data_IF_638454776955
#
_entry.id   IF_638454776955
#
_cell.length_a   1.000
_cell.length_b   1.000
_cell.length_c   1.000
_cell.angle_alpha   90.00
_cell.angle_beta   90.00
_cell.angle_gamma   90.00
#
_symmetry.space_group_name_H-M   'P 1'
#
loop_
_entity.id
_entity.type
_entity.pdbx_description
1 polymer ?
#
# COMPACT_ATOMS: atom_id res chain seq x y z
N UNK A 1 -45.68 -32.12 -23.48
CA UNK A 1 -44.25 -31.37 -24.12
C UNK A 1 -44.43 -29.62 -24.64
N UNK A 2 -43.62 -29.01 -23.65
CA UNK A 2 -43.41 -27.60 -23.57
C UNK A 2 -41.84 -27.62 -23.31
N UNK A 3 -40.89 -26.72 -24.50
CA UNK A 3 -39.35 -26.93 -24.02
C UNK A 3 -39.43 -26.00 -23.16
N UNK A 4 -37.79 -26.11 -22.98
CA UNK A 4 -36.69 -25.53 -21.87
C UNK A 4 -36.45 -24.35 -22.45
N UNK A 5 -36.38 -22.51 -22.56
CA UNK A 5 -35.24 -21.99 -23.42
C UNK A 5 -33.72 -21.79 -22.22
N UNK A 6 -33.19 -21.98 -23.02
CA UNK A 6 -31.50 -21.31 -22.60
C UNK A 6 -31.55 -19.85 -21.70
N UNK A 7 -30.93 -20.19 -20.89
CA UNK A 7 -30.52 -18.39 -20.09
C UNK A 7 -29.36 -18.14 -21.03
N UNK A 8 -29.43 -17.30 -21.52
CA UNK A 8 -28.26 -15.83 -21.95
C UNK A 8 -28.31 -14.57 -21.51
N UNK A 9 -27.93 -13.57 -21.11
CA UNK A 9 -27.13 -12.57 -20.91
C UNK A 9 -27.57 -11.95 -19.37
N UNK A 10 -26.61 -11.55 -18.59
CA UNK A 10 -26.69 -11.28 -17.40
C UNK A 10 -26.85 -9.73 -17.82
N UNK A 11 -27.90 -8.94 -17.71
CA UNK A 11 -28.26 -7.92 -17.85
C UNK A 11 -27.84 -7.07 -16.29
N UNK A 12 -27.02 -5.68 -16.66
CA UNK A 12 -26.86 -5.17 -15.12
C UNK A 12 -28.32 -4.30 -14.65
N UNK A 13 -29.49 -5.19 -13.96
CA UNK A 13 -30.31 -4.48 -13.47
C UNK A 13 -30.14 -3.69 -12.43
N UNK A 14 -30.39 -2.02 -12.28
CA UNK A 14 -30.52 -1.48 -11.07
C UNK A 14 -31.37 -1.82 -10.22
N UNK A 15 -31.29 -2.01 -8.89
CA UNK A 15 -32.00 -2.30 -7.98
C UNK A 15 -33.31 -1.21 -7.53
N UNK A 16 -34.53 -1.16 -8.08
CA UNK A 16 -35.50 -0.08 -7.85
C UNK A 16 -36.14 -0.78 -6.57
N UNK A 17 -36.17 0.46 -5.34
CA UNK A 17 -36.43 0.18 -4.22
C UNK A 17 -37.82 1.30 -4.22
N UNK A 18 -39.21 1.29 -4.32
CA UNK A 18 -40.60 1.70 -4.20
C UNK A 18 -40.53 2.60 -2.86
N UNK A 19 -40.70 4.11 -2.71
CA UNK A 19 -41.18 4.71 -2.08
C UNK A 19 -42.88 5.05 -1.49
N UNK A 20 -43.55 4.63 -0.61
CA UNK A 20 -44.58 4.37 -0.27
C UNK A 20 -45.29 5.49 0.97
N UNK A 21 -45.29 6.68 0.74
CA UNK A 21 -45.37 7.75 1.29
C UNK A 21 -44.84 8.92 0.94
N UNK A 22 -44.48 9.78 0.14
CA UNK A 22 -45.11 11.27 0.20
C UNK A 22 -46.11 11.82 -0.20
N UNK A 23 -46.99 12.22 0.78
CA UNK A 23 -48.18 13.36 0.58
C UNK A 23 -47.95 14.13 -0.23
N UNK A 24 -48.39 14.52 -1.33
CA UNK A 24 -48.79 16.51 -1.30
C UNK A 24 -47.64 16.86 -1.76
N UNK A 25 -46.05 16.64 -2.75
CA UNK A 25 -45.70 17.88 -3.37
C UNK A 25 -44.86 17.22 -4.58
N UNK A 26 -45.62 17.87 -5.60
CA UNK A 26 -45.93 17.00 -6.58
C UNK A 26 -44.20 17.45 -7.64
N UNK A 27 -43.60 16.72 -7.45
CA UNK A 27 -41.92 16.97 -7.76
C UNK A 27 -41.49 15.16 -8.07
N UNK A 28 -41.29 14.69 -9.01
CA UNK A 28 -40.47 13.47 -9.34
C UNK A 28 -38.96 13.73 -9.08
N UNK A 29 -38.87 12.71 -8.58
CA UNK A 29 -37.07 12.82 -8.14
C UNK A 29 -36.24 12.73 -9.38
N UNK A 30 -35.43 13.67 -9.09
CA UNK A 30 -33.95 13.57 -10.03
C UNK A 30 -32.88 12.88 -10.10
N UNK A 31 -32.78 12.20 -10.90
CA UNK A 31 -31.71 11.55 -11.56
C UNK A 31 -31.06 12.39 -12.30
N UNK A 32 -29.22 12.41 -11.71
CA UNK A 32 -28.34 12.71 -11.53
C UNK A 32 -27.27 11.79 -12.71
N UNK A 33 -27.18 11.71 -13.40
CA UNK A 33 -26.77 11.26 -14.36
C UNK A 33 -25.00 11.61 -14.92
N UNK A 34 -23.81 11.48 -14.38
CA UNK A 34 -22.67 12.03 -14.92
C UNK A 34 -21.89 11.08 -16.31
N UNK A 35 -21.20 11.67 -16.85
CA UNK A 35 -20.30 11.46 -18.01
C UNK A 35 -19.45 9.93 -17.63
N UNK A 36 -19.71 9.48 -16.43
CA UNK A 36 -19.05 8.49 -16.24
C UNK A 36 -19.46 7.23 -16.00
N UNK A 37 -20.86 7.54 -16.30
CA UNK A 37 -22.15 6.14 -16.15
C UNK A 37 -22.22 5.60 -14.93
N UNK A 38 -21.62 6.38 -13.62
CA UNK A 38 -21.99 6.22 -12.35
C UNK A 38 -23.65 7.22 -12.32
N UNK A 39 -24.64 6.47 -11.37
CA UNK A 39 -25.88 7.06 -11.23
C UNK A 39 -25.73 7.08 -10.06
N UNK A 40 -25.79 8.53 -9.57
CA UNK A 40 -26.24 8.82 -8.23
C UNK A 40 -28.02 9.27 -7.64
N UNK A 41 -27.96 7.97 -6.38
CA UNK A 41 -29.47 9.28 -5.84
C UNK A 41 -29.20 10.09 -4.55
N UNK A 42 -29.73 10.94 -4.76
CA UNK A 42 -29.79 12.06 -3.63
C UNK A 42 -30.98 11.70 -2.48
N UNK A 43 -30.45 11.36 -1.49
CA UNK A 43 -31.26 11.04 0.19
C UNK A 43 -31.21 11.93 1.04
N UNK A 44 -31.99 11.89 1.72
CA UNK A 44 -32.28 13.10 3.21
C UNK A 44 -31.13 12.47 4.19
N UNK A 45 -30.69 13.08 5.15
CA UNK A 45 -29.98 13.15 6.04
C UNK A 45 -30.10 12.27 6.64
N UNK A 46 -31.88 12.03 7.27
CA UNK A 46 -32.23 10.85 8.27
C UNK A 46 -32.71 9.81 7.51
N UNK A 47 -32.44 9.55 6.39
CA UNK A 47 -32.62 8.18 5.21
C UNK A 47 -31.07 7.44 5.28
N UNK A 48 -30.07 8.47 5.32
CA UNK A 48 -28.62 8.00 5.09
C UNK A 48 -27.94 7.47 6.51
N UNK A 49 -28.79 7.83 7.52
CA UNK A 49 -28.39 6.99 8.81
C UNK A 49 -28.90 5.78 8.90
N UNK A 50 -29.92 5.71 8.75
CA UNK A 50 -30.87 4.29 8.51
C UNK A 50 -30.51 3.41 7.60
N UNK A 51 -29.77 4.23 6.03
CA UNK A 51 -29.44 3.13 5.45
C UNK A 51 -27.79 2.40 5.80
N UNK A 52 -26.96 3.47 6.18
CA UNK A 52 -25.67 3.28 6.42
C UNK A 52 -25.93 1.84 8.15
N UNK A 53 -26.74 2.00 8.83
CA UNK A 53 -27.20 0.59 10.13
C UNK A 53 -27.37 -0.48 9.46
N UNK A 54 -27.84 -0.45 8.29
CA UNK A 54 -28.51 -1.59 7.66
C UNK A 54 -27.54 -2.16 7.08
N UNK A 55 -26.57 -2.06 6.64
CA UNK A 55 -25.45 -2.49 5.62
C UNK A 55 -24.71 -3.10 6.06
N UNK A 56 -24.16 -4.05 5.49
CA UNK A 56 -22.88 -5.51 6.38
C UNK A 56 -22.00 -4.24 6.54
N UNK A 57 -20.61 -4.68 6.89
CA UNK A 57 -18.99 -4.23 6.99
C UNK A 57 -18.98 -3.96 5.42
N UNK A 58 -19.06 -4.79 4.53
CA UNK A 58 -18.61 -5.21 3.19
C UNK A 58 -19.24 -4.09 2.16
N UNK A 59 -21.01 -3.04 3.04
CA UNK A 59 -21.33 -2.61 1.63
C UNK A 59 -21.49 -1.13 2.03
N UNK A 60 -20.68 -0.93 3.40
CA UNK A 60 -20.83 0.41 3.81
C UNK A 60 -20.87 1.61 2.40
N UNK A 61 -21.44 2.35 2.10
CA UNK A 61 -21.18 3.30 0.99
C UNK A 61 -20.84 4.59 1.69
N UNK A 62 -19.66 5.00 1.16
CA UNK A 62 -18.90 6.12 1.52
C UNK A 62 -19.95 7.01 0.75
N UNK A 63 -20.59 7.33 1.82
CA UNK A 63 -21.59 8.65 1.45
C UNK A 63 -20.87 9.79 1.99
N UNK A 64 -20.24 11.02 1.29
CA UNK A 64 -19.73 12.44 1.52
C UNK A 64 -21.00 12.94 1.11
N UNK A 65 -21.03 13.15 3.16
CA UNK A 65 -22.33 14.18 3.39
C UNK A 65 -21.83 15.21 2.93
N UNK A 66 -23.30 15.92 1.96
CA UNK A 66 -23.31 17.05 1.15
C UNK A 66 -24.22 17.78 1.49
N UNK A 67 -23.88 19.29 2.43
CA UNK A 67 -25.10 20.25 2.80
C UNK A 67 -25.56 20.76 1.45
N UNK A 68 -26.87 20.37 0.90
CA UNK A 68 -27.21 21.27 -0.31
C UNK A 68 -28.12 22.51 0.42
N UNK A 69 -27.86 23.65 0.02
CA UNK A 69 -28.49 24.61 0.22
C UNK A 69 -29.53 25.17 -0.45
N UNK A 70 -31.36 25.33 -0.31
CA UNK A 70 -31.98 25.77 -1.67
C UNK A 70 -32.20 27.30 -1.05
N UNK A 71 -31.23 28.43 -2.56
CA UNK A 71 -31.94 29.75 -2.18
C UNK A 71 -33.30 30.13 -3.21
N UNK A 72 -34.10 30.95 -3.06
CA UNK A 72 -35.73 30.41 -3.13
C UNK A 72 -36.15 31.73 -4.43
N UNK A 73 -35.03 32.15 -4.87
CA UNK A 73 -34.90 32.73 -6.12
C UNK A 73 -34.14 32.65 -7.42
N UNK A 74 -34.15 32.45 -8.53
CA UNK A 74 -33.08 31.63 -9.82
C UNK A 74 -31.86 32.47 -9.70
N UNK A 75 -30.83 32.74 -9.64
CA UNK A 75 -29.53 32.99 -10.21
C UNK A 75 -28.73 31.45 -9.94
N UNK A 76 -27.93 31.46 -10.97
CA UNK A 76 -26.46 30.75 -10.91
C UNK A 76 -25.49 31.12 -10.11
N UNK A 77 -25.81 29.75 -9.19
CA UNK A 77 -24.42 30.19 -8.14
C UNK A 77 -23.78 28.98 -8.80
N UNK A 78 -22.39 29.12 -8.37
CA UNK A 78 -21.06 28.20 -8.81
C UNK A 78 -21.11 27.22 -6.99
N UNK A 79 -21.46 25.78 -7.51
CA UNK A 79 -20.79 25.06 -6.21
C UNK A 79 -19.39 25.22 -6.12
N UNK A 80 -19.06 26.19 -5.08
CA UNK A 80 -17.47 26.39 -4.52
C UNK A 80 -17.58 24.89 -3.82
N UNK A 81 -16.48 23.96 -3.70
CA UNK A 81 -15.78 23.36 -2.41
C UNK A 81 -16.25 22.08 -2.62
N UNK A 82 -16.86 21.10 -3.51
CA UNK A 82 -16.03 19.71 -3.86
C UNK A 82 -14.66 19.70 -4.53
N UNK A 83 -13.55 19.83 -3.26
CA UNK A 83 -12.42 19.27 -3.96
C UNK A 83 -12.43 17.78 -4.81
N UNK A 84 -12.83 17.92 -5.96
CA UNK A 84 -12.50 16.65 -6.62
C UNK A 84 -11.22 15.94 -6.34
N UNK A 85 -11.39 14.25 -6.27
CA UNK A 85 -9.93 14.04 -5.78
C UNK A 85 -8.73 14.56 -6.87
N UNK A 86 -7.69 15.14 -6.38
CA UNK A 86 -6.91 15.39 -6.72
C UNK A 86 -6.41 15.43 -7.74
N UNK A 87 -7.19 15.65 -9.04
CA UNK A 87 -6.60 15.19 -10.59
C UNK A 87 -5.41 15.94 -10.31
N UNK A 88 -3.74 15.12 -10.54
CA UNK A 88 -2.83 15.91 -11.04
C UNK A 88 -3.05 17.12 -11.71
N UNK A 89 -3.12 18.62 -11.89
CA UNK A 89 -3.70 19.13 -13.10
C UNK A 89 -2.59 19.26 -13.37
N UNK A 90 -2.18 18.78 -14.67
CA UNK A 90 -1.79 19.26 -16.36
C UNK A 90 0.03 19.08 -15.96
N UNK A 91 0.28 18.13 -16.34
CA UNK A 91 1.66 17.91 -16.95
C UNK A 91 2.22 16.37 -17.02
N UNK A 92 2.21 16.10 -18.45
CA UNK A 92 2.35 14.57 -19.13
C UNK A 92 3.72 13.51 -18.17
N UNK A 93 3.00 13.19 -17.60
CA UNK A 93 4.23 12.10 -16.93
C UNK A 93 3.73 10.43 -17.47
N UNK A 94 5.46 10.09 -17.58
CA UNK A 94 5.90 8.85 -18.02
C UNK A 94 5.56 7.54 -16.89
N UNK A 95 4.34 6.73 -17.21
CA UNK A 95 3.99 5.90 -16.10
C UNK A 95 4.04 4.73 -16.68
N UNK A 96 4.87 3.30 -16.26
CA UNK A 96 4.88 2.36 -16.62
C UNK A 96 4.16 0.81 -15.42
N UNK A 97 3.95 0.35 -15.88
CA UNK A 97 3.28 -0.36 -15.03
C UNK A 97 3.60 -2.35 -15.66
N UNK A 98 4.24 -3.43 -14.68
CA UNK A 98 4.26 -4.54 -14.67
C UNK A 98 3.40 -5.54 -15.62
N UNK A 99 1.97 -5.05 -15.17
CA UNK A 99 1.18 -5.70 -15.83
C UNK A 99 0.53 -4.95 -17.15
N UNK A 100 -1.01 -5.35 -17.35
CA UNK A 100 -1.82 -4.24 -18.47
C UNK A 100 -1.65 -3.09 -17.88
N UNK A 101 -2.03 -2.43 -18.88
CA UNK A 101 -2.70 -0.95 -18.49
C UNK A 101 -3.31 -0.72 -17.00
N UNK A 102 -3.54 0.35 -16.16
CA UNK A 102 -4.03 0.62 -15.51
C UNK A 102 -4.56 1.81 -15.04
N UNK A 103 -5.28 2.07 -14.51
CA UNK A 103 -5.92 3.66 -13.73
C UNK A 103 -5.98 3.50 -12.11
N UNK A 104 -5.28 4.48 -11.34
CA UNK A 104 -5.33 4.43 -10.20
C UNK A 104 -6.35 5.47 -9.24
N UNK A 105 -6.78 5.39 -8.54
CA UNK A 105 -7.76 6.05 -7.20
C UNK A 105 -7.13 7.98 -7.35
N UNK A 106 -6.34 8.15 -7.68
CA UNK A 106 -5.98 9.60 -7.85
C UNK A 106 -6.15 9.52 -9.91
N UNK A 107 -6.63 8.97 -10.63
CA UNK A 107 -6.69 9.09 -12.15
C UNK A 107 -5.66 9.14 -12.48
N UNK A 108 -4.11 8.48 -12.06
CA UNK A 108 -3.17 8.62 -13.15
C UNK A 108 -3.19 7.22 -13.65
N UNK A 109 -3.01 7.28 -15.04
CA UNK A 109 -3.06 6.13 -15.90
C UNK A 109 -1.70 5.74 -16.13
N UNK A 110 -1.41 4.33 -15.35
CA UNK A 110 -0.40 3.55 -16.18
C UNK A 110 -0.22 2.49 -17.14
N UNK A 111 0.51 2.86 -17.97
CA UNK A 111 0.60 2.54 -19.70
C UNK A 111 1.57 0.78 -18.90
N UNK A 112 1.03 0.11 -19.94
CA UNK A 112 1.82 -1.44 -20.32
C UNK A 112 3.09 -1.15 -20.34
N UNK A 113 3.82 -2.55 -19.36
CA UNK A 113 5.41 -2.51 -19.56
C UNK A 113 5.84 -2.47 -21.21
N UNK A 114 6.56 -1.22 -21.00
CA UNK A 114 7.26 -1.63 -22.46
C UNK A 114 8.55 -2.57 -22.75
N UNK A 115 8.78 -3.38 -21.72
CA UNK A 115 9.73 -4.32 -21.88
C UNK A 115 9.04 -5.69 -21.49
N UNK A 116 7.86 -5.38 -21.85
CA UNK A 116 6.93 -7.62 -21.83
C UNK A 116 6.72 -7.80 -23.43
N UNK A 117 7.51 -9.01 -22.91
CA UNK A 117 8.00 -9.95 -24.27
C UNK A 117 9.55 -9.59 -24.66
N UNK A 118 10.13 -8.77 -23.61
CA UNK A 118 11.64 -8.33 -24.72
C UNK A 118 12.25 -8.53 -23.25
N UNK A 119 12.61 -8.01 -22.19
CA UNK A 119 13.58 -8.34 -21.47
C UNK A 119 13.03 -8.61 -19.48
N UNK A 120 13.45 -9.34 -18.56
CA UNK A 120 12.92 -9.35 -17.78
C UNK A 120 11.68 -10.29 -17.35
N UNK A 121 11.15 -10.93 -16.70
CA UNK A 121 9.87 -11.65 -16.54
C UNK A 121 8.83 -11.35 -15.94
N UNK A 122 7.74 -11.10 -16.59
CA UNK A 122 6.51 -10.52 -16.09
C UNK A 122 5.69 -11.87 -14.84
N UNK A 123 5.65 -11.37 -13.71
CA UNK A 123 4.97 -11.77 -12.62
C UNK A 123 3.69 -11.08 -12.09
N UNK A 124 1.98 -12.00 -12.15
CA UNK A 124 1.48 -11.62 -11.18
C UNK A 124 1.31 -12.27 -9.63
N UNK A 125 2.16 -12.92 -9.48
CA UNK A 125 2.58 -13.89 -8.27
C UNK A 125 1.80 -12.91 -6.83
N UNK A 126 1.52 -11.87 -6.86
CA UNK A 126 1.21 -11.17 -5.96
C UNK A 126 -0.22 -11.22 -5.59
N UNK A 127 -0.98 -11.29 -6.99
CA UNK A 127 -2.40 -11.25 -6.89
C UNK A 127 -3.10 -12.19 -5.65
N UNK A 128 -2.77 -13.04 -5.12
CA UNK A 128 -2.68 -14.08 -4.42
C UNK A 128 -2.80 -13.36 -3.09
N UNK A 129 -2.41 -12.49 -2.88
CA UNK A 129 -2.08 -11.46 -1.84
C UNK A 129 -3.20 -9.85 -1.63
N UNK A 130 -3.58 -9.80 -1.02
CA UNK A 130 -4.46 -8.43 0.01
C UNK A 130 -3.08 -7.40 -0.17
N UNK A 131 -2.75 -6.43 -0.40
CA UNK A 131 -1.79 -5.59 -0.53
C UNK A 131 -1.94 -4.65 0.28
N UNK A 132 -1.25 -3.92 1.76
CA UNK A 132 -2.05 -3.34 2.66
C UNK A 132 -1.22 -2.05 1.96
N UNK A 133 -1.76 -0.71 3.14
CA UNK A 133 -1.30 0.54 2.55
C UNK A 133 -1.90 1.09 1.61
N UNK A 134 -2.62 0.68 1.00
CA UNK A 134 -3.47 0.97 -0.44
C UNK A 134 -5.07 0.92 -0.84
N UNK A 135 -5.44 1.62 -1.19
CA UNK A 135 -7.13 0.61 -1.25
C UNK A 135 -6.91 -0.15 -2.46
N UNK A 136 -8.11 -0.99 -2.58
CA UNK A 136 -8.51 -2.32 -3.19
C UNK A 136 -7.92 -1.92 -4.84
N UNK A 137 -8.68 -0.67 -5.45
CA UNK A 137 -8.59 -0.22 -6.82
C UNK A 137 -6.90 -0.13 -7.09
N UNK A 138 -6.35 0.17 -6.42
CA UNK A 138 -4.62 0.53 -6.79
C UNK A 138 -4.12 -0.88 -6.44
N UNK A 139 -4.44 -1.60 -5.25
CA UNK A 139 -3.44 -2.95 -5.38
C UNK A 139 -3.00 -3.62 -6.31
N UNK A 140 -3.59 -3.77 -7.59
CA UNK A 140 -2.88 -4.08 -8.90
C UNK A 140 -1.33 -3.84 -8.96
N UNK A 141 -1.02 -2.23 -9.05
CA UNK A 141 -0.23 -1.73 -9.11
C UNK A 141 1.17 -2.26 -8.26
N UNK A 142 0.57 -2.77 -7.03
CA UNK A 142 1.59 -4.19 -6.16
C UNK A 142 1.59 -5.54 -6.91
N UNK A 143 0.41 -5.98 -6.99
CA UNK A 143 -0.12 -7.08 -7.10
C UNK A 143 1.03 -8.04 -8.80
N UNK A 144 1.29 -6.89 -9.68
CA UNK A 144 1.97 -7.63 -10.32
C UNK A 144 3.75 -6.79 -10.65
N UNK A 145 4.17 -7.43 -11.23
CA UNK A 145 6.03 -7.15 -11.55
C UNK A 145 6.71 -7.33 -11.90
N UNK A 146 8.10 -7.06 -12.84
CA UNK A 146 8.57 -7.61 -13.73
C UNK A 146 10.02 -7.72 -12.63
N UNK A 147 10.73 -8.81 -12.63
CA UNK A 147 12.15 -9.26 -11.90
C UNK A 147 12.98 -9.64 -13.10
N UNK A 148 13.76 -9.48 -13.41
CA UNK A 148 15.17 -10.08 -14.10
C UNK A 148 16.00 -11.00 -13.26
N UNK A 149 17.09 -11.82 -14.12
CA UNK A 149 18.31 -12.63 -13.58
C UNK A 149 19.28 -11.90 -13.88
N UNK A 150 19.67 -10.96 -14.25
CA UNK A 150 20.22 -9.70 -14.40
C UNK A 150 19.99 -7.97 -14.27
N UNK A 151 21.07 -7.03 -14.25
CA UNK A 151 20.25 -6.16 -13.96
C UNK A 151 19.81 -5.87 -15.60
N UNK A 152 18.62 -4.46 -15.30
CA UNK A 152 17.79 -4.31 -16.05
C UNK A 152 17.27 -3.10 -16.00
N UNK A 153 16.86 -2.54 -16.83
CA UNK A 153 16.56 -0.73 -16.69
C UNK A 153 14.95 -0.26 -17.61
N UNK A 154 14.75 0.69 -17.43
CA UNK A 154 14.00 1.57 -18.40
C UNK A 154 14.73 2.99 -18.46
N UNK A 155 14.47 3.35 -20.22
CA UNK A 155 14.56 4.41 -21.05
C UNK A 155 13.39 5.52 -20.84
N UNK A 156 13.21 6.31 -19.69
CA UNK A 156 12.07 6.79 -19.59
C UNK A 156 12.21 8.90 -19.87
N UNK A 157 11.09 9.04 -21.40
CA UNK A 157 11.61 10.69 -22.02
C UNK A 157 11.50 11.31 -20.91
N UNK A 158 12.36 12.62 -21.40
CA UNK A 158 12.10 13.52 -20.56
C UNK A 158 12.31 15.05 -21.32
N UNK A 159 11.30 15.74 -21.68
CA UNK A 159 11.16 16.79 -23.08
C UNK A 159 11.08 17.89 -22.62
N UNK A 160 11.24 18.56 -21.06
CA UNK A 160 11.48 19.91 -20.84
C UNK A 160 12.12 19.70 -19.39
N UNK A 161 12.68 21.08 -19.14
CA UNK A 161 13.43 21.20 -18.24
C UNK A 161 12.66 21.52 -17.15
N UNK A 162 13.42 21.36 -15.71
CA UNK A 162 11.90 21.00 -14.52
C UNK A 162 12.28 20.22 -13.20
N UNK A 163 11.75 20.66 -12.23
CA UNK A 163 11.49 19.56 -11.12
C UNK A 163 10.68 18.49 -11.38
N UNK A 164 11.09 17.38 -10.98
CA UNK A 164 10.68 15.95 -11.57
C UNK A 164 10.63 15.40 -9.85
N UNK A 165 9.76 14.23 -10.19
CA UNK A 165 9.51 13.51 -8.81
C UNK A 165 9.17 11.98 -9.92
N UNK A 166 10.24 10.62 -9.41
CA UNK A 166 9.83 9.22 -9.52
C UNK A 166 9.82 8.75 -8.40
N UNK A 167 8.56 7.83 -8.57
CA UNK A 167 8.09 7.35 -8.07
C UNK A 167 8.37 5.34 -8.28
N UNK A 168 8.64 5.09 -7.66
CA UNK A 168 9.32 3.66 -7.76
C UNK A 168 8.37 2.53 -6.86
N UNK A 169 7.86 2.20 -7.65
CA UNK A 169 6.47 0.84 -6.76
C UNK A 169 7.28 -0.23 -6.62
N UNK A 170 6.79 -0.69 -5.30
CA UNK A 170 7.67 -2.54 -4.89
C UNK A 170 6.73 -2.97 -4.07
N UNK A 171 6.72 -4.41 -3.76
CA UNK A 171 5.69 -5.07 -3.11
C UNK A 171 6.72 -6.46 -2.88
N UNK A 172 7.54 -6.66 -2.08
CA UNK A 172 7.69 -8.34 -1.80
C UNK A 172 6.52 -8.92 -1.34
N UNK A 173 6.65 -9.88 -2.07
CA UNK A 173 5.40 -10.99 -2.08
C UNK A 173 5.98 -12.68 -2.40
N UNK A 174 7.26 -12.73 -2.23
CA UNK A 174 7.40 -14.38 -2.44
C UNK A 174 8.57 -14.33 -1.11
N UNK A 175 9.11 -14.03 -0.75
CA UNK A 175 10.21 -13.87 0.38
C UNK A 175 9.24 -13.26 1.63
N UNK A 176 9.93 -13.83 2.67
CA UNK A 176 9.03 -14.22 3.81
C UNK A 176 10.25 -13.64 5.32
N UNK A 177 11.17 -13.16 5.22
CA UNK A 177 12.32 -12.43 5.74
C UNK A 177 13.33 -11.74 5.15
N UNK A 178 13.81 -10.82 5.87
CA UNK A 178 15.00 -9.89 5.39
C UNK A 178 16.07 -10.66 5.01
N UNK A 179 16.96 -10.01 3.90
CA UNK A 179 18.35 -9.78 3.32
C UNK A 179 18.21 -11.57 2.26
N UNK A 180 16.90 -11.89 1.60
CA UNK A 180 16.56 -12.74 0.78
C UNK A 180 17.04 -12.09 -0.48
N UNK A 181 16.52 -11.01 -0.60
CA UNK A 181 16.56 -9.50 -1.66
C UNK A 181 16.63 -8.86 -1.39
N UNK A 182 17.94 -8.32 -1.96
CA UNK A 182 18.85 -7.31 -2.02
C UNK A 182 19.35 -6.52 -3.24
N UNK A 183 19.15 -5.45 -3.93
CA UNK A 183 19.52 -4.67 -4.80
C UNK A 183 19.96 -3.41 -5.07
N UNK A 184 20.56 -2.88 -5.80
CA UNK A 184 20.46 -1.54 -5.76
C UNK A 184 19.46 -0.71 -7.04
N UNK A 185 19.35 0.40 -6.60
CA UNK A 185 18.92 1.50 -8.18
C UNK A 185 19.61 2.37 -8.40
N UNK A 186 19.87 2.86 -9.53
CA UNK A 186 20.98 3.43 -10.19
C UNK A 186 19.84 4.31 -11.21
N UNK A 187 19.93 6.24 -11.58
CA UNK A 187 19.99 6.38 -12.06
C UNK A 187 21.01 7.29 -12.76
N UNK A 188 20.40 7.14 -14.65
CA UNK A 188 21.20 7.38 -15.15
C UNK A 188 22.42 6.91 -15.20
N UNK A 189 22.83 5.89 -14.52
CA UNK A 189 24.48 5.09 -14.62
C UNK A 189 25.36 5.45 -13.77
N UNK A 190 25.00 7.05 -13.07
CA UNK A 190 26.08 7.56 -12.20
C UNK A 190 25.65 7.71 -10.63
N UNK A 191 24.32 8.03 -10.73
CA UNK A 191 23.62 8.39 -9.37
C UNK A 191 23.16 6.65 -8.19
N UNK A 192 23.54 6.38 -7.52
CA UNK A 192 22.96 5.67 -6.78
C UNK A 192 21.94 5.54 -5.74
N UNK A 193 20.76 6.04 -6.77
CA UNK A 193 19.26 6.33 -5.61
C UNK A 193 18.58 5.40 -4.61
N UNK A 194 19.05 4.34 -4.80
CA UNK A 194 18.29 3.09 -3.77
C UNK A 194 19.56 2.58 -3.61
N UNK A 195 19.88 2.69 -2.76
CA UNK A 195 21.50 1.38 -1.93
C UNK A 195 20.82 0.34 -1.01
N UNK A 196 21.28 -0.96 -1.07
CA UNK A 196 20.61 -2.10 -0.88
C UNK A 196 19.12 -2.37 -0.73
N UNK A 197 18.26 -2.16 -1.75
CA UNK A 197 17.19 -2.39 -1.18
C UNK A 197 16.44 -3.55 -0.95
N UNK A 198 16.04 -3.59 0.40
CA UNK A 198 15.64 -4.87 0.83
C UNK A 198 14.01 -4.79 0.73
N UNK A 199 13.12 -4.68 0.55
CA UNK A 199 11.64 -4.50 0.42
C UNK A 199 11.23 -4.93 1.70
N UNK A 200 11.62 -6.34 2.04
CA UNK A 200 10.93 -6.88 3.04
C UNK A 200 11.55 -6.18 4.27
N UNK A 201 12.54 -6.17 4.33
CA UNK A 201 12.84 -5.22 5.61
C UNK A 201 12.30 -3.65 6.22
N UNK A 202 11.68 -3.06 4.62
CA UNK A 202 11.40 -2.10 5.34
C UNK A 202 9.82 -1.96 4.93
N UNK A 203 8.97 -3.00 4.65
CA UNK A 203 7.82 -2.77 5.01
C UNK A 203 7.09 -3.99 5.30
N UNK A 204 7.74 -5.27 5.37
CA UNK A 204 6.78 -7.10 5.38
C UNK A 204 7.13 -7.39 4.27
N UNK A 205 6.11 -9.01 4.03
CA UNK A 205 5.81 -9.19 3.15
C UNK A 205 4.31 -9.00 2.46
N UNK A 206 3.63 -8.17 1.49
CA UNK A 206 2.36 -8.01 0.97
C UNK A 206 2.03 -6.52 1.75
N UNK A 207 2.90 -5.83 1.94
CA UNK A 207 2.86 -4.50 2.21
C UNK A 207 3.16 -3.10 0.94
N UNK A 208 2.82 -2.06 0.47
CA UNK A 208 2.93 -1.33 -0.58
C UNK A 208 4.29 -0.59 -0.15
N UNK A 209 4.96 -0.46 -0.84
CA UNK A 209 6.42 0.39 -0.62
C UNK A 209 6.98 0.92 -1.93
N UNK A 210 7.10 2.39 -1.71
CA UNK A 210 7.31 3.49 -2.77
C UNK A 210 8.67 4.16 -2.45
N UNK A 211 9.23 4.18 -3.43
CA UNK A 211 10.51 5.21 -3.30
C UNK A 211 9.99 6.29 -3.92
N UNK A 212 10.46 7.46 -3.49
CA UNK A 212 10.18 9.00 -3.70
C UNK A 212 11.99 9.73 -4.19
N UNK A 213 12.03 9.83 -5.37
CA UNK A 213 13.15 10.53 -5.92
C UNK A 213 13.34 11.74 -6.55
N UNK A 214 13.52 12.65 -5.91
CA UNK A 214 12.91 14.03 -6.19
C UNK A 214 14.30 14.38 -7.28
N UNK A 215 14.65 15.11 -8.13
CA UNK A 215 15.57 14.77 -9.07
C UNK A 215 15.20 16.52 -10.21
N UNK A 216 15.74 17.51 -10.98
CA UNK A 216 15.94 18.35 -11.49
C UNK A 216 16.54 18.71 -13.20
N UNK A 217 15.44 18.57 -14.20
CA UNK A 217 16.46 18.52 -15.32
C UNK A 217 16.54 20.24 -16.04
N UNK A 218 18.02 20.10 -16.29
CA UNK A 218 17.88 21.51 -16.53
C UNK A 218 19.27 21.84 -17.87
N UNK A 219 18.81 22.27 -19.10
CA UNK A 219 19.64 22.11 -20.02
C UNK A 219 20.24 20.79 -20.59
N UNK A 220 19.72 19.82 -20.32
CA UNK A 220 19.99 18.30 -21.11
C UNK A 220 20.55 18.14 -19.93
N UNK A 221 20.47 18.26 -18.62
CA UNK A 221 21.50 17.64 -17.48
C UNK A 221 20.61 17.74 -16.28
N UNK A 222 21.01 16.85 -16.21
CA UNK A 222 20.22 15.84 -14.46
C UNK A 222 20.69 15.89 -13.25
N UNK A 223 19.98 16.80 -12.17
CA UNK A 223 20.62 17.02 -11.24
C UNK A 223 19.94 16.23 -9.96
N UNK A 224 21.01 15.62 -9.00
CA UNK A 224 20.45 14.46 -8.04
C UNK A 224 21.35 14.74 -6.98
N UNK A 225 20.59 14.76 -5.67
CA UNK A 225 21.83 15.25 -4.22
C UNK A 225 22.67 16.13 -4.62
N UNK A 226 23.32 17.66 -5.60
CA UNK A 226 24.25 17.74 -6.00
C UNK A 226 24.88 17.36 -6.22
N UNK A 227 24.80 16.47 -7.05
CA UNK A 227 25.22 15.50 -8.45
C UNK A 227 24.73 16.31 -9.77
N UNK A 228 25.53 16.08 -10.81
CA UNK A 228 24.64 16.32 -11.99
C UNK A 228 25.33 15.03 -13.01
N UNK A 229 24.76 15.02 -14.17
CA UNK A 229 24.74 14.00 -15.15
C UNK A 229 24.04 14.18 -16.20
N UNK A 230 24.61 13.55 -17.27
CA UNK A 230 24.75 14.82 -18.64
C UNK A 230 23.08 13.33 -19.46
N UNK A 231 22.08 13.85 -19.83
CA UNK A 231 20.79 13.10 -20.18
C UNK A 231 21.18 13.00 -21.90
N UNK A 232 21.27 11.88 -22.19
CA UNK A 232 21.62 11.43 -23.66
C UNK A 232 20.39 10.77 -24.21
N UNK A 233 19.87 11.35 -25.85
CA UNK A 233 19.14 11.43 -26.53
C UNK A 233 17.72 11.74 -25.43
N UNK A 234 17.60 12.95 -25.07
CA UNK A 234 16.06 13.09 -24.32
C UNK A 234 15.96 12.25 -23.06
N UNK A 235 16.60 11.38 -22.79
CA UNK A 235 15.94 10.35 -22.29
C UNK A 235 16.69 9.95 -21.39
N UNK A 236 16.36 9.99 -19.59
CA UNK A 236 16.78 9.66 -18.35
C UNK A 236 16.65 7.79 -17.66
N UNK A 237 17.88 7.07 -17.51
CA UNK A 237 17.97 5.58 -17.80
C UNK A 237 17.51 4.83 -16.16
N UNK A 238 16.68 4.38 -15.27
CA UNK A 238 16.47 3.65 -14.10
C UNK A 238 17.00 2.16 -14.55
N UNK A 239 18.25 2.13 -13.53
CA UNK A 239 18.23 0.74 -13.47
C UNK A 239 18.08 -0.11 -12.45
N UNK A 240 17.86 -1.19 -12.30
CA UNK A 240 17.67 -1.94 -11.06
C UNK A 240 18.84 -3.18 -11.35
N UNK A 241 19.62 -2.81 -10.22
CA UNK A 241 21.10 -4.05 -10.61
C UNK A 241 21.03 -5.01 -9.97
N UNK A 242 21.42 -6.11 -10.50
CA UNK A 242 21.52 -7.60 -9.19
C UNK A 242 22.19 -7.34 -8.74
N UNK A 243 22.26 -7.29 -6.96
CA UNK A 243 22.99 -7.80 -6.33
C UNK A 243 23.63 -9.38 -6.16
N UNK A 244 24.34 -9.46 -4.92
CA UNK A 244 24.66 -11.22 -5.11
C UNK A 244 23.60 -11.78 -4.09
N UNK A 245 22.39 -11.20 -4.01
CA UNK A 245 21.01 -12.22 -3.42
C UNK A 245 20.12 -12.76 -4.64
N UNK A 246 19.29 -12.01 -4.58
CA UNK A 246 18.17 -12.44 -5.65
C UNK A 246 17.42 -11.31 -6.74
N UNK A 247 17.03 -11.94 -7.64
CA UNK A 247 16.61 -10.88 -8.74
C UNK A 247 16.15 -9.72 -8.30
N UNK A 248 16.75 -8.90 -9.04
CA UNK A 248 16.11 -7.24 -9.11
C UNK A 248 14.72 -6.91 -9.74
N UNK A 249 13.66 -6.13 -8.73
CA UNK A 249 12.61 -6.42 -9.32
C UNK A 249 11.86 -4.96 -9.05
N UNK A 250 10.45 -4.64 -9.89
CA UNK A 250 10.09 -3.23 -9.95
C UNK A 250 8.74 -3.49 -10.06
N UNK A 251 7.19 -2.99 -9.58
CA UNK A 251 5.90 -3.22 -10.09
C UNK A 251 5.13 -2.58 -11.42
N UNK A 252 5.52 -0.88 -10.35
CA UNK A 252 5.58 0.05 -10.99
C UNK A 252 6.31 1.13 -10.75
N UNK A 253 6.46 2.21 -12.06
CA UNK A 253 7.19 3.47 -12.19
C UNK A 253 6.16 4.80 -12.31
N UNK A 254 6.58 5.75 -11.62
CA UNK A 254 5.88 6.81 -11.97
C UNK A 254 6.72 7.97 -12.22
N UNK A 255 6.67 8.85 -13.38
CA UNK A 255 7.79 10.15 -13.26
C UNK A 255 6.83 11.39 -13.85
N UNK A 256 6.55 11.86 -12.26
CA UNK A 256 5.67 13.42 -12.31
C UNK A 256 6.61 14.20 -12.29
N UNK A 257 6.73 15.37 -13.14
CA UNK A 257 6.78 17.09 -12.79
C UNK A 257 5.98 17.59 -12.09
N UNK A 258 7.37 18.42 -11.22
CA UNK A 258 6.25 18.68 -10.04
C UNK A 258 7.74 18.71 -8.81
N UNK A 259 6.80 19.33 -7.55
CA UNK A 259 7.92 19.18 -6.30
C UNK A 259 7.52 18.18 -5.51
N UNK A 260 8.18 17.31 -4.29
CA UNK A 260 7.88 16.40 -3.54
C UNK A 260 6.36 16.74 -2.50
N UNK A 261 6.34 17.78 -2.36
CA UNK A 261 5.26 17.84 -1.83
C UNK A 261 3.64 17.87 -2.04
N UNK A 262 3.72 18.09 -3.78
CA UNK A 262 2.26 17.53 -4.55
C UNK A 262 2.51 16.35 -5.09
N UNK A 263 3.62 15.12 -4.44
CA UNK A 263 2.64 13.85 -4.49
C UNK A 263 2.39 13.24 -3.46
N UNK A 264 1.39 12.53 -3.68
CA UNK A 264 0.64 11.68 -2.59
C UNK A 264 1.09 10.87 -2.17
N UNK A 265 0.93 10.63 -0.74
CA UNK A 265 2.09 9.83 -0.11
C UNK A 265 1.61 8.49 0.47
N UNK A 266 1.82 7.63 0.15
CA UNK A 266 1.24 6.35 0.89
C UNK A 266 1.08 6.20 2.54
N UNK A 267 -0.11 6.26 2.97
CA UNK A 267 -0.14 5.97 4.13
C UNK A 267 1.12 5.34 5.03
N UNK A 268 1.13 5.88 6.19
CA UNK A 268 1.98 5.45 7.41
C UNK A 268 2.00 4.46 7.78
N UNK A 269 2.56 3.40 8.23
CA UNK A 269 2.99 2.12 8.64
C UNK A 269 2.11 1.95 10.14
N UNK A 270 1.12 1.26 10.18
CA UNK A 270 0.91 0.92 11.63
C UNK A 270 1.84 0.68 12.83
N UNK A 271 2.00 1.89 13.96
CA UNK A 271 2.81 1.65 14.79
C UNK A 271 2.32 0.84 15.54
N UNK A 272 2.72 -0.51 15.35
CA UNK A 272 2.57 -0.99 16.98
C UNK A 272 2.22 -0.49 18.09
N UNK A 273 1.12 -0.65 19.20
CA UNK A 273 1.14 0.19 20.14
C UNK A 273 2.47 -0.43 21.04
N UNK A 274 3.62 0.82 21.12
CA UNK A 274 4.87 0.24 22.32
C UNK A 274 3.84 0.03 23.89
N UNK A 275 4.15 -1.28 24.03
CA UNK A 275 3.42 -2.05 25.20
C UNK A 275 4.53 -1.45 26.48
N UNK A 276 3.49 -0.43 27.03
CA UNK A 276 4.06 0.26 28.08
C UNK A 276 4.44 -0.41 28.95
N UNK A 277 6.14 -0.48 29.43
CA UNK A 277 6.12 -1.61 30.13
C UNK A 277 6.08 -0.85 31.40
N UNK A 278 5.03 -1.06 32.34
CA UNK A 278 4.64 -1.08 34.01
C UNK A 278 6.12 -0.72 34.30
N UNK A 279 6.55 0.27 34.53
CA UNK A 279 7.45 0.19 35.76
C UNK A 279 6.87 0.76 36.41
N UNK A 280 6.21 -0.05 37.41
CA UNK A 280 6.00 0.11 38.62
C UNK A 280 6.89 1.22 39.92
N UNK A 281 6.09 2.12 40.11
CA UNK A 281 7.14 2.90 41.26
C UNK A 281 6.57 2.83 42.45
N UNK A 282 7.76 2.06 42.84
CA UNK A 282 7.72 1.78 44.27
C UNK A 282 7.61 3.11 44.96
N UNK A 283 6.49 3.13 45.90
CA UNK A 283 6.49 4.25 46.91
C UNK A 283 7.07 4.17 48.08
N UNK A 284 8.24 4.66 48.19
CA UNK A 284 8.79 5.34 48.94
C UNK A 284 8.69 5.80 50.65
N UNK A 285 7.76 5.01 51.21
CA UNK A 285 7.00 5.00 52.61
C UNK A 285 8.45 5.30 53.29
N UNK A 286 8.71 6.32 53.60
CA UNK A 286 9.63 6.60 54.96
C UNK A 286 8.91 5.91 56.26
N UNK A 287 9.22 5.14 56.96
CA UNK A 287 9.46 4.55 58.29
C UNK A 287 10.42 4.21 59.01
N UNK A 288 10.71 5.09 59.73
CA UNK A 288 11.86 4.85 60.93
C UNK A 288 11.98 4.08 61.98
N UNK A 289 12.86 2.85 61.91
CA UNK A 289 13.58 2.30 62.90
C UNK A 289 14.10 0.96 63.24
N UNK A 290 15.78 1.17 63.76
CA UNK A 290 16.19 0.47 64.50
C UNK A 290 16.39 -1.08 63.67
N UNK A 291 17.92 -1.35 63.67
CA UNK A 291 18.66 -2.55 63.22
C UNK A 291 18.35 -3.31 64.41
N UNK A 292 18.73 -4.68 64.52
CA UNK A 292 19.21 -5.48 65.25
C UNK A 292 19.43 -6.73 64.44
N UNK A 293 20.00 -7.94 64.73
CA UNK A 293 20.79 -8.68 64.30
C UNK A 293 20.18 -10.45 63.96
N UNK A 294 20.48 -10.96 62.78
CA UNK A 294 20.92 -12.37 62.36
C UNK A 294 19.59 -13.40 62.81
N UNK A 295 19.21 -14.07 61.33
CA UNK A 295 19.03 -15.24 60.97
C UNK A 295 19.14 -15.29 59.74
N UNK A 296 19.38 -16.72 59.06
CA UNK A 296 20.22 -17.27 57.42
C UNK A 296 18.38 -16.92 57.09
N UNK A 297 18.78 -16.14 56.03
CA UNK A 297 18.28 -15.72 54.58
C UNK A 297 17.38 -17.36 53.85
N UNK A 298 16.16 -17.77 55.23
CA UNK A 298 15.39 -19.05 53.94
C UNK A 298 15.50 -17.92 52.69
N UNK A 299 16.03 -18.72 51.90
CA UNK A 299 15.44 -18.80 50.22
C UNK A 299 13.42 -19.09 50.18
N UNK A 300 13.30 -17.88 49.71
CA UNK A 300 11.59 -18.10 49.68
C UNK A 300 11.54 -19.80 48.62
N UNK A 301 10.62 -20.87 49.56
CA UNK A 301 10.22 -21.89 49.11
C UNK A 301 9.66 -22.12 47.85
N UNK A 302 8.91 -20.92 47.03
CA UNK A 302 8.38 -20.87 46.36
C UNK A 302 9.06 -20.04 44.96
N UNK A 303 10.29 -19.80 45.25
CA UNK A 303 11.05 -18.96 44.23
C UNK A 303 11.18 -20.15 43.12
N UNK A 304 10.70 -20.24 41.75
CA UNK A 304 10.23 -21.09 40.70
C UNK A 304 11.99 -20.51 40.02
N UNK A 305 13.02 -21.01 40.20
CA UNK A 305 13.86 -20.74 39.33
C UNK A 305 13.78 -21.39 38.37
N UNK A 306 14.12 -20.71 37.34
CA UNK A 306 13.51 -21.22 35.58
C UNK A 306 14.36 -21.70 35.14
N UNK A 307 15.32 -22.00 36.05
CA UNK A 307 16.39 -23.27 35.61
C UNK A 307 16.14 -24.76 35.82
N UNK A 308 15.07 -24.83 36.65
CA UNK A 308 14.61 -25.97 37.24
C UNK A 308 13.60 -26.37 36.27
N UNK A 309 13.11 -25.53 35.62
CA UNK A 309 12.25 -26.14 34.53
C UNK A 309 12.54 -26.66 33.20
N UNK A 310 13.86 -25.77 33.42
CA UNK A 310 14.58 -26.16 31.62
C UNK A 310 15.46 -27.89 31.97
N UNK A 311 15.78 -28.19 32.79
CA UNK A 311 16.42 -28.93 33.46
C UNK A 311 15.58 -30.35 33.19
N UNK A 312 14.22 -30.70 33.21
CA UNK A 312 13.39 -31.72 32.82
C UNK A 312 13.63 -32.00 31.44
N UNK A 313 13.30 -30.56 30.86
CA UNK A 313 12.93 -30.64 29.27
C UNK A 313 14.06 -30.64 28.28
N UNK A 314 15.70 -30.60 28.78
CA UNK A 314 16.79 -30.89 28.25
C UNK A 314 16.87 -32.02 28.21
N UNK A 315 16.76 -32.69 29.35
CA UNK A 315 16.78 -34.84 29.53
C UNK A 315 15.89 -35.56 28.46
N UNK A 316 14.51 -34.45 28.47
CA UNK A 316 13.14 -35.38 27.92
C UNK A 316 13.90 -34.93 25.95
N UNK A 317 14.28 -34.04 26.03
CA UNK A 317 14.96 -34.05 24.44
C UNK A 317 16.01 -34.77 24.26
N UNK A 318 17.32 -34.55 25.08
CA UNK A 318 18.49 -35.67 25.25
C UNK A 318 18.05 -37.41 24.96
N UNK A 319 16.95 -37.52 25.51
CA UNK A 319 16.89 -39.27 26.09
C UNK A 319 16.01 -39.92 24.66
N UNK A 320 15.64 -38.73 23.73
CA UNK A 320 14.24 -38.57 22.75
C UNK A 320 15.15 -39.09 21.30
N UNK A 321 16.50 -38.29 21.30
CA UNK A 321 17.28 -38.77 20.12
C UNK A 321 17.58 -39.57 19.66
N UNK A 322 18.67 -40.39 20.85
CA UNK A 322 18.80 -41.46 20.19
C UNK A 322 17.46 -42.55 20.20
N UNK A 323 16.37 -42.60 21.05
CA UNK A 323 15.40 -43.71 20.49
C UNK A 323 14.93 -43.14 19.30
N UNK A 324 14.45 -42.23 18.80
CA UNK A 324 14.20 -42.09 17.52
C UNK A 324 15.19 -42.67 16.72
N UNK A 325 16.38 -42.32 16.85
CA UNK A 325 17.32 -42.78 15.55
C UNK A 325 17.57 -44.53 16.06
N UNK A 326 17.02 -44.72 16.93
CA UNK A 326 16.82 -46.50 17.09
C UNK A 326 15.47 -47.02 16.34
N UNK A 327 14.74 -46.52 15.75
CA UNK A 327 13.40 -47.04 16.16
C UNK A 327 13.50 -46.51 14.39
N UNK A 328 14.04 -45.43 13.62
CA UNK A 328 13.98 -45.36 12.40
C UNK A 328 14.73 -45.75 11.42
N UNK A 329 15.82 -46.85 11.83
CA UNK A 329 16.30 -47.60 11.16
C UNK A 329 17.00 -46.83 9.43
N UNK A 330 18.04 -46.29 9.94
CA UNK A 330 19.04 -45.58 8.88
C UNK A 330 20.29 -46.58 8.98
#
# INVERSE_FOLDING_TARGET
MKRIPTINTLREDPIVIYNQRLGNLGKTPETLTYASGLTYLIVDSKLSKSLNALLSDDLRLFVPTCKITYSKYGTTSSATGIKSPTQHPGKEITVLFGGEAHTDSHGVKFEKDPLHGKVGTASDYGKQLLIGRVPPADQLLYQTERYHHSTFGYDIPINEDGEYVMILKFCEVYFNAPNMKVFDVVLNGDHTIVPDLDIFERVGRGVAHDEYIPFSVSKGRLYYNEEESDIRGGRIRVEFIKGYRDNPKVNAICVVKGRLQEVPKLPAMPTEPEVEEYHEEVEDKKSSKNRRPSGPRTPDPYSVDDTSIMLPVFVAIGAFIPVLFCLCKL
#
